data_IF_393073963802
#
_entry.id   IF_393073963802
#
_cell.length_a   1.000
_cell.length_b   1.000
_cell.length_c   1.000
_cell.angle_alpha   90.00
_cell.angle_beta   90.00
_cell.angle_gamma   90.00
#
_symmetry.space_group_name_H-M   'P 1'
#
loop_
_entity.id
_entity.type
_entity.pdbx_description
1 polymer ?
#
# COMPACT_ATOMS: atom_id res chain seq x y z
N UNK A 1 8.89 -19.66 31.35
CA UNK A 1 8.91 -19.21 29.60
C UNK A 1 7.81 -19.99 29.15
N UNK A 2 6.46 -19.44 28.31
CA UNK A 2 5.74 -19.35 27.94
C UNK A 2 5.75 -20.40 26.27
N UNK A 3 6.59 -21.83 26.71
CA UNK A 3 7.16 -21.47 25.02
C UNK A 3 6.63 -21.99 23.83
N UNK A 4 4.59 -21.98 24.13
CA UNK A 4 3.32 -22.24 22.72
C UNK A 4 3.56 -20.31 22.27
N UNK A 5 3.95 -19.12 23.09
CA UNK A 5 3.78 -18.11 22.49
C UNK A 5 5.33 -17.90 21.78
N UNK A 6 6.53 -18.32 22.36
CA UNK A 6 7.75 -18.22 21.29
C UNK A 6 7.63 -18.87 19.66
N UNK A 7 6.80 -20.05 20.50
CA UNK A 7 7.02 -20.91 18.96
C UNK A 7 5.57 -20.36 17.76
N UNK A 8 4.75 -19.59 18.47
CA UNK A 8 3.96 -18.86 17.29
C UNK A 8 4.59 -17.53 17.11
N UNK A 9 5.62 -16.77 17.49
CA UNK A 9 6.63 -16.13 17.31
C UNK A 9 7.29 -16.39 16.17
N UNK A 10 8.21 -17.35 16.26
CA UNK A 10 9.21 -18.05 15.82
C UNK A 10 8.55 -18.34 14.24
N UNK A 11 7.03 -19.07 14.17
CA UNK A 11 6.29 -19.62 12.98
C UNK A 11 6.14 -17.92 12.39
N UNK A 12 5.56 -16.76 12.81
CA UNK A 12 5.04 -15.49 12.27
C UNK A 12 6.71 -15.09 11.99
N UNK A 13 7.51 -15.19 12.53
CA UNK A 13 8.63 -14.59 11.91
C UNK A 13 9.31 -15.59 10.38
N UNK A 14 9.40 -16.90 10.57
CA UNK A 14 9.46 -17.63 9.37
C UNK A 14 9.10 -16.90 8.32
N UNK A 15 7.11 -17.16 8.61
CA UNK A 15 6.42 -16.69 7.29
C UNK A 15 6.87 -14.81 6.75
N UNK A 16 6.91 -14.42 7.33
CA UNK A 16 7.31 -12.42 7.29
C UNK A 16 8.58 -12.50 6.79
N UNK A 17 9.33 -13.62 7.11
CA UNK A 17 10.70 -13.51 6.42
C UNK A 17 10.68 -13.95 5.02
N UNK A 18 10.05 -14.98 4.72
CA UNK A 18 10.13 -15.89 3.85
C UNK A 18 9.64 -14.58 2.71
N UNK A 19 8.05 -14.36 3.45
CA UNK A 19 7.41 -13.29 2.14
C UNK A 19 8.45 -12.22 1.70
N UNK A 20 9.03 -11.34 2.89
CA UNK A 20 10.09 -10.14 2.82
C UNK A 20 10.99 -10.36 1.07
N UNK A 21 11.77 -11.72 1.59
CA UNK A 21 12.41 -12.39 0.55
C UNK A 21 11.70 -12.67 -0.92
N UNK A 22 10.88 -12.96 -0.75
CA UNK A 22 10.10 -12.46 -1.88
C UNK A 22 9.08 -11.98 -3.09
N UNK A 23 8.79 -11.07 -1.89
CA UNK A 23 8.40 -9.60 -2.13
C UNK A 23 9.64 -9.02 -2.93
N UNK A 24 11.29 -8.52 -2.07
CA UNK A 24 12.25 -7.95 -2.84
C UNK A 24 12.49 -8.22 -4.10
N UNK A 25 12.58 -9.83 -4.08
CA UNK A 25 12.88 -10.90 -5.16
C UNK A 25 11.81 -10.28 -6.53
N UNK A 26 10.36 -9.50 -6.29
CA UNK A 26 9.61 -9.26 -6.90
C UNK A 26 9.60 -8.10 -7.47
N UNK A 27 10.21 -6.95 -6.38
CA UNK A 27 10.78 -5.40 -7.05
C UNK A 27 11.66 -5.42 -7.63
N UNK A 28 12.71 -6.54 -7.56
CA UNK A 28 13.60 -6.44 -8.63
C UNK A 28 13.69 -6.64 -9.85
N UNK A 29 12.35 -7.97 -10.48
CA UNK A 29 11.77 -8.45 -11.59
C UNK A 29 10.83 -7.52 -11.67
N UNK A 30 10.21 -6.69 -11.56
CA UNK A 30 8.46 -5.73 -11.83
C UNK A 30 8.90 -4.44 -11.57
N UNK A 31 9.49 -3.51 -12.75
CA UNK A 31 9.47 -2.07 -12.71
C UNK A 31 8.07 -1.32 -12.62
N UNK A 32 7.27 -1.35 -13.62
CA UNK A 32 5.82 -1.07 -13.64
C UNK A 32 4.93 -1.04 -12.60
N UNK A 33 5.26 -1.60 -10.99
CA UNK A 33 4.20 -1.64 -10.26
C UNK A 33 5.26 -1.24 -8.98
N UNK A 34 6.22 -0.63 -8.86
CA UNK A 34 6.94 0.02 -7.47
C UNK A 34 6.45 0.60 -6.48
N UNK A 35 4.86 1.46 -6.36
CA UNK A 35 4.30 1.78 -5.69
C UNK A 35 3.49 0.99 -4.55
N UNK A 36 2.86 0.41 -5.60
CA UNK A 36 1.56 -0.54 -4.51
C UNK A 36 2.96 -1.66 -3.63
N UNK A 37 3.95 -2.12 -4.53
CA UNK A 37 4.85 -2.99 -4.33
C UNK A 37 5.66 -2.36 -3.12
N UNK A 38 6.27 -1.53 -2.81
CA UNK A 38 6.84 -0.81 -2.22
C UNK A 38 6.17 -0.47 -0.47
N UNK A 39 4.65 0.11 -0.67
CA UNK A 39 3.84 -0.05 0.54
C UNK A 39 3.41 -1.58 1.30
N UNK A 40 3.30 -2.64 0.30
CA UNK A 40 4.09 -3.75 0.25
C UNK A 40 4.57 -5.01 1.34
N UNK A 41 5.66 -4.27 0.49
CA UNK A 41 7.36 -4.09 1.49
C UNK A 41 7.37 -3.95 2.60
N UNK A 42 7.02 -2.91 2.69
CA UNK A 42 7.08 -2.00 3.89
C UNK A 42 6.02 -2.89 4.88
N UNK A 43 4.41 -3.48 4.63
CA UNK A 43 3.82 -3.73 5.58
C UNK A 43 4.22 -5.16 5.99
N UNK A 44 5.32 -5.42 4.95
CA UNK A 44 5.65 -7.48 5.34
C UNK A 44 6.77 -6.71 6.32
N UNK A 45 7.88 -5.84 5.71
CA UNK A 45 9.01 -5.43 6.70
C UNK A 45 8.59 -5.21 8.17
N UNK A 46 7.48 -4.23 8.47
CA UNK A 46 6.64 -4.36 9.79
C UNK A 46 6.28 -5.52 10.92
N UNK A 47 5.52 -6.50 9.64
CA UNK A 47 5.17 -7.50 10.65
C UNK A 47 6.55 -8.45 10.71
N UNK A 48 7.54 -8.54 10.14
CA UNK A 48 8.90 -9.38 10.43
C UNK A 48 9.66 -8.15 11.75
N UNK A 49 9.39 -7.37 11.84
CA UNK A 49 10.03 -6.48 13.06
C UNK A 49 9.22 -6.66 14.03
N UNK A 50 7.52 -6.57 14.29
CA UNK A 50 6.58 -6.97 15.11
C UNK A 50 6.94 -8.36 15.37
N UNK A 51 7.24 -9.03 14.99
CA UNK A 51 7.79 -10.57 15.11
C UNK A 51 8.97 -10.86 15.96
N UNK A 52 10.10 -10.44 15.28
CA UNK A 52 11.46 -10.32 16.08
C UNK A 52 11.16 -9.32 17.35
N UNK A 53 10.43 -8.48 17.58
CA UNK A 53 10.00 -7.89 18.94
C UNK A 53 8.98 -8.70 20.04
N UNK A 54 7.80 -9.66 19.56
CA UNK A 54 7.56 -10.36 19.82
C UNK A 54 9.02 -11.67 20.10
N UNK A 55 9.52 -12.30 19.48
CA UNK A 55 10.60 -13.07 19.85
C UNK A 55 11.41 -12.78 21.29
N UNK A 56 11.89 -11.57 20.79
CA UNK A 56 12.75 -10.37 21.80
C UNK A 56 12.65 -10.58 23.20
N UNK A 57 11.11 -9.98 23.41
CA UNK A 57 10.65 -10.19 24.40
C UNK A 57 9.99 -11.77 25.24
N UNK A 58 9.58 -12.30 24.06
CA UNK A 58 9.49 -14.28 24.79
C UNK A 58 10.30 -14.99 25.03
N UNK A 59 11.68 -14.70 24.60
CA UNK A 59 12.88 -15.14 25.12
C UNK A 59 13.80 -14.49 26.27
N UNK A 60 13.29 -13.53 26.87
CA UNK A 60 14.05 -12.59 27.56
C UNK A 60 15.35 -12.03 27.28
N UNK A 61 15.67 -12.23 26.01
CA UNK A 61 16.76 -11.39 24.91
C UNK A 61 17.21 -10.18 25.28
N UNK A 62 16.00 -9.46 25.66
CA UNK A 62 15.94 -7.89 26.35
C UNK A 62 16.85 -7.71 27.26
N UNK A 63 17.15 -8.59 28.26
CA UNK A 63 17.74 -8.58 29.35
C UNK A 63 19.53 -8.39 28.87
N UNK A 64 19.77 -8.94 27.64
CA UNK A 64 20.94 -8.81 27.59
C UNK A 64 21.47 -7.40 26.43
N UNK A 65 20.31 -7.78 25.86
CA UNK A 65 20.25 -6.34 24.83
C UNK A 65 19.38 -4.77 25.19
N UNK A 66 18.94 -4.35 26.32
CA UNK A 66 18.30 -3.53 26.13
C UNK A 66 17.51 -2.44 25.38
N UNK A 67 19.42 -1.87 24.81
CA UNK A 67 18.69 -1.04 23.51
C UNK A 67 17.76 -1.02 22.59
N UNK A 68 17.47 -2.13 22.21
CA UNK A 68 16.45 -2.35 21.37
C UNK A 68 15.23 -2.22 21.69
N UNK A 69 14.81 -2.54 23.49
CA UNK A 69 13.49 -1.87 23.73
C UNK A 69 12.92 -0.71 23.47
N UNK A 70 11.61 -0.68 22.93
CA UNK A 70 10.70 -0.19 22.34
C UNK A 70 10.96 0.69 21.11
N UNK A 71 12.49 0.01 20.20
CA UNK A 71 12.54 0.74 19.21
C UNK A 71 11.76 0.45 17.92
N UNK A 72 11.30 -0.44 18.31
CA UNK A 72 10.21 -0.87 16.84
C UNK A 72 8.63 -0.36 17.51
N UNK A 73 8.09 0.03 17.95
CA UNK A 73 6.88 0.75 18.76
C UNK A 73 6.36 1.68 17.45
N UNK A 74 7.36 2.79 17.24
CA UNK A 74 6.93 4.15 16.67
C UNK A 74 6.76 3.75 15.36
N UNK A 75 7.52 2.67 14.75
CA UNK A 75 7.28 2.26 13.27
C UNK A 75 6.37 1.06 12.89
N UNK A 76 6.24 0.83 14.07
CA UNK A 76 5.06 -1.01 13.91
C UNK A 76 3.99 0.06 13.88
N UNK A 77 3.27 0.90 14.65
CA UNK A 77 2.08 1.87 14.57
C UNK A 77 1.96 2.29 12.91
N UNK A 78 2.59 2.46 11.93
CA UNK A 78 2.26 2.44 10.60
C UNK A 78 1.60 1.35 10.44
N UNK A 79 1.35 0.32 10.62
CA UNK A 79 0.65 -0.86 9.47
C UNK A 79 -0.66 -0.66 9.09
N UNK A 80 -1.14 0.20 9.96
CA UNK A 80 -2.35 0.75 9.28
C UNK A 80 -2.11 1.82 8.28
N UNK A 81 -1.76 2.72 8.39
CA UNK A 81 -1.09 3.62 6.94
C UNK A 81 -0.32 2.87 6.05
N UNK A 82 0.39 1.78 6.06
CA UNK A 82 0.64 0.78 5.01
C UNK A 82 -0.28 -0.13 4.29
N UNK A 83 -1.62 -0.42 4.88
CA UNK A 83 -2.42 -0.93 4.31
C UNK A 83 -3.38 0.57 3.47
N UNK A 84 -3.46 1.64 4.17
CA UNK A 84 -4.57 2.29 3.73
C UNK A 84 -3.57 2.88 2.17
N UNK A 85 -2.42 2.88 2.47
CA UNK A 85 -1.02 2.84 1.40
C UNK A 85 -1.00 2.16 0.14
N UNK A 86 -1.15 0.80 0.57
CA UNK A 86 -1.11 -0.08 -0.36
C UNK A 86 -2.57 0.10 -1.09
N UNK A 87 -3.38 0.32 -0.52
CA UNK A 87 -4.75 0.05 -1.27
C UNK A 87 -5.11 1.15 -2.09
N UNK A 88 -4.65 2.45 -1.56
CA UNK A 88 -4.75 3.73 -2.62
C UNK A 88 -3.91 3.65 -3.88
N UNK A 89 -2.35 2.69 -3.11
CA UNK A 89 -1.86 2.60 -4.62
C UNK A 89 -1.90 1.90 -5.55
N UNK A 90 -2.81 0.97 -5.54
CA UNK A 90 -3.71 0.04 -6.29
C UNK A 90 -4.84 0.38 -7.40
N UNK A 91 -5.37 1.47 -6.92
CA UNK A 91 -6.31 2.49 -7.42
C UNK A 91 -5.24 3.62 -7.96
N UNK A 92 -4.08 3.08 -8.50
CA UNK A 92 -3.29 4.49 -9.18
C UNK A 92 -2.62 6.02 -8.57
N UNK A 93 -3.45 5.99 -6.80
CA UNK A 93 -3.13 7.26 -6.18
C UNK A 93 -1.92 7.15 -5.41
N UNK A 94 -1.05 7.82 -5.54
CA UNK A 94 -0.04 8.50 -4.63
C UNK A 94 -0.25 8.89 -3.59
N UNK A 95 -0.45 8.62 -2.11
CA UNK A 95 -1.06 9.68 -1.02
C UNK A 95 0.09 10.86 -0.73
N UNK A 96 1.22 10.33 -0.85
CA UNK A 96 2.42 11.15 -0.57
C UNK A 96 2.93 11.85 -1.47
N UNK A 97 2.22 12.01 -2.25
CA UNK A 97 2.48 13.08 -3.50
C UNK A 97 1.50 14.06 -4.16
N UNK A 98 0.48 14.35 -3.55
CA UNK A 98 -0.93 15.19 -2.88
C UNK A 98 -0.29 16.50 -2.61
N UNK A 99 0.36 16.58 -1.29
CA UNK A 99 0.82 18.14 -0.42
C UNK A 99 1.95 17.59 0.71
N UNK A 100 2.29 18.26 0.77
CA UNK A 100 3.77 18.26 2.21
C UNK A 100 2.49 18.20 3.48
N UNK A 101 1.56 19.16 3.43
CA UNK A 101 0.63 18.77 4.75
C UNK A 101 0.16 17.66 4.77
N UNK A 102 -0.39 16.89 3.97
CA UNK A 102 -0.81 15.80 4.14
C UNK A 102 0.00 14.94 3.82
N UNK A 103 1.35 14.50 3.76
CA UNK A 103 2.59 13.88 4.12
C UNK A 103 2.91 13.99 5.71
N UNK A 104 2.75 14.67 6.46
CA UNK A 104 2.70 15.03 7.88
C UNK A 104 1.94 14.81 8.35
N UNK A 105 0.31 14.36 8.09
CA UNK A 105 -0.85 13.94 8.60
C UNK A 105 -0.19 12.30 8.58
N UNK A 106 0.42 11.66 8.22
CA UNK A 106 0.63 10.09 8.22
C UNK A 106 1.80 10.17 8.81
N UNK A 107 2.81 11.27 8.77
CA UNK A 107 4.17 11.02 9.74
C UNK A 107 3.54 11.09 11.17
N UNK A 108 2.75 11.99 11.40
CA UNK A 108 2.45 12.58 12.70
C UNK A 108 2.41 11.08 14.14
N UNK A 109 1.72 10.01 13.57
CA UNK A 109 1.84 9.16 14.55
C UNK A 109 3.09 8.41 14.66
N UNK A 110 3.81 8.19 13.88
CA UNK A 110 5.35 8.07 13.99
C UNK A 110 6.11 8.52 15.28
N UNK A 111 5.72 9.80 14.84
CA UNK A 111 6.80 11.23 15.36
C UNK A 111 5.96 11.26 16.53
N UNK A 112 4.86 11.41 17.17
CA UNK A 112 4.48 11.41 18.09
C UNK A 112 5.09 10.13 19.28
N UNK A 113 4.47 8.69 18.58
CA UNK A 113 4.97 7.92 19.15
C UNK A 113 6.39 7.77 19.52
N UNK A 114 7.55 7.72 18.70
CA UNK A 114 8.45 8.24 18.80
C UNK A 114 9.15 9.17 19.77
N UNK A 115 8.39 10.60 20.18
CA UNK A 115 8.63 11.01 21.17
C UNK A 115 8.34 10.59 22.34
N UNK A 116 7.04 10.14 22.33
CA UNK A 116 6.49 9.49 23.90
C UNK A 116 7.57 8.80 24.44
N UNK A 117 8.39 8.01 23.51
CA UNK A 117 9.02 6.69 23.67
C UNK A 117 10.67 7.15 23.80
N UNK A 118 11.40 8.54 23.75
CA UNK A 118 11.96 9.28 24.35
C UNK A 118 12.17 9.23 25.67
N UNK A 119 11.82 9.64 26.64
CA UNK A 119 11.88 9.55 27.90
C UNK A 119 12.52 8.27 28.43
N UNK A 120 11.90 6.84 27.91
CA UNK A 120 12.30 5.46 27.83
C UNK A 120 13.45 5.18 27.84
N UNK A 121 13.63 6.14 26.41
CA UNK A 121 14.97 5.26 25.35
C UNK A 121 16.01 6.33 26.56
N UNK A 122 16.01 7.35 27.29
CA UNK A 122 17.02 8.23 27.74
C UNK A 122 17.74 7.39 28.89
N UNK A 123 16.39 6.29 29.78
CA UNK A 123 16.90 5.59 30.90
C UNK A 123 18.16 4.51 30.50
N UNK A 124 19.15 4.80 31.84
CA UNK A 124 20.06 3.53 31.80
C UNK A 124 19.35 2.41 31.49
N UNK A 125 20.81 1.30 30.98
CA UNK A 125 20.27 -0.39 30.64
C UNK A 125 19.19 -0.72 31.68
N UNK A 126 19.85 -0.82 33.03
CA UNK A 126 19.49 -1.69 33.87
C UNK A 126 18.03 -1.40 34.54
N UNK A 127 17.57 0.55 34.13
CA UNK A 127 16.83 0.72 34.37
C UNK A 127 15.10 0.47 33.43
N UNK A 128 15.55 0.23 32.46
CA UNK A 128 14.60 -0.18 31.14
C UNK A 128 14.42 -1.98 31.40
N UNK A 129 15.57 -2.58 31.92
CA UNK A 129 15.02 -3.75 32.25
C UNK A 129 13.78 -4.07 34.11
N UNK A 130 14.50 -3.05 34.60
CA UNK A 130 13.24 -3.19 35.64
C UNK A 130 12.13 -2.53 35.44
N UNK A 131 11.81 -1.42 34.64
CA UNK A 131 10.16 -0.99 33.88
C UNK A 131 10.31 -2.50 32.89
N UNK A 132 10.80 -3.10 32.50
CA UNK A 132 9.94 -4.03 31.36
C UNK A 132 9.39 -5.33 32.17
N UNK A 133 10.43 -5.71 33.17
CA UNK A 133 9.99 -6.64 33.91
C UNK A 133 8.88 -6.18 35.02
N UNK A 134 8.76 -4.83 35.69
CA UNK A 134 7.61 -4.31 36.54
C UNK A 134 6.55 -4.12 35.37
N UNK A 135 6.55 -4.30 34.29
CA UNK A 135 4.99 -4.17 33.58
C UNK A 135 4.84 -5.32 33.31
N UNK A 136 5.32 -6.58 33.29
CA UNK A 136 4.83 -7.74 33.18
C UNK A 136 3.88 -8.24 33.98
N UNK A 137 4.20 -7.35 35.23
CA UNK A 137 3.65 -7.73 36.80
C UNK A 137 2.23 -6.89 37.02
N UNK A 138 2.85 -5.16 36.49
CA UNK A 138 1.49 -4.60 36.68
C UNK A 138 1.41 -3.72 35.66
N UNK A 139 0.42 -3.34 34.72
CA UNK A 139 0.59 -2.77 33.91
C UNK A 139 0.57 -1.10 33.51
N UNK A 140 -0.02 -0.79 34.77
CA UNK A 140 -0.48 0.45 35.31
C UNK A 140 1.04 1.26 35.90
N UNK A 141 1.99 0.76 36.03
CA UNK A 141 3.23 1.31 36.54
C UNK A 141 4.00 1.90 35.03
N UNK A 142 3.63 1.62 33.99
CA UNK A 142 4.79 1.69 32.97
C UNK A 142 4.01 3.37 32.08
N UNK A 143 2.54 3.52 32.27
CA UNK A 143 1.63 4.70 31.63
C UNK A 143 2.46 6.29 32.13
N UNK A 144 3.49 6.52 32.82
CA UNK A 144 4.07 7.48 33.46
C UNK A 144 5.26 8.05 32.30
N UNK A 145 5.84 6.58 32.03
CA UNK A 145 7.01 6.71 31.02
C UNK A 145 6.83 6.80 29.47
N UNK A 146 6.47 5.55 29.09
CA UNK A 146 5.66 5.80 27.27
C UNK A 146 4.85 4.94 27.30
N UNK A 147 4.24 4.91 26.33
CA UNK A 147 3.54 3.80 25.55
C UNK A 147 3.41 2.57 25.53
N UNK A 148 2.83 1.74 26.28
CA UNK A 148 2.95 0.47 26.58
C UNK A 148 1.43 -0.53 26.61
N UNK A 149 1.79 -1.34 26.69
CA UNK A 149 0.26 -2.32 26.80
C UNK A 149 -1.24 -2.24 25.85
N UNK A 150 -1.92 -1.83 26.45
CA UNK A 150 -3.35 -1.11 25.88
C UNK A 150 -3.38 0.32 26.13
N UNK A 151 -2.57 1.29 26.00
CA UNK A 151 -2.90 2.67 25.23
C UNK A 151 -2.00 2.48 24.13
N UNK A 152 -1.04 1.73 23.90
CA UNK A 152 -0.46 1.93 22.43
C UNK A 152 -1.06 0.99 21.68
N UNK A 153 -1.94 -0.20 22.08
CA UNK A 153 -2.50 -0.50 21.12
C UNK A 153 -3.81 0.16 21.07
N UNK A 154 -4.30 1.48 21.45
CA UNK A 154 -5.57 1.87 21.26
C UNK A 154 -5.57 2.86 19.96
N UNK A 155 -4.18 3.35 20.12
CA UNK A 155 -3.55 3.94 18.80
C UNK A 155 -3.54 3.13 17.74
N UNK A 156 -3.02 2.10 17.51
CA UNK A 156 -2.82 1.45 16.60
C UNK A 156 -4.56 1.16 16.31
N UNK A 157 -5.55 0.85 17.11
CA UNK A 157 -6.81 0.53 16.70
C UNK A 157 -7.59 1.66 15.99
N UNK A 158 -7.26 2.76 16.74
CA UNK A 158 -7.52 3.89 16.34
C UNK A 158 -7.55 4.32 14.64
N UNK A 159 -6.15 4.61 14.70
CA UNK A 159 -5.55 4.62 13.40
C UNK A 159 -6.10 3.58 12.39
N UNK A 160 -6.36 2.46 12.90
CA UNK A 160 -7.17 1.25 11.77
C UNK A 160 -8.62 1.62 11.19
N UNK A 161 -9.19 2.12 12.27
CA UNK A 161 -10.65 3.05 12.09
C UNK A 161 -10.39 3.89 11.32
N UNK A 162 -9.77 5.23 11.57
CA UNK A 162 -9.57 6.21 11.20
C UNK A 162 -9.20 6.01 9.57
N UNK A 163 -8.19 5.06 9.23
CA UNK A 163 -7.97 5.31 7.17
C UNK A 163 -8.63 4.29 7.20
N UNK A 164 -9.48 3.14 7.23
CA UNK A 164 -10.72 2.44 7.48
C UNK A 164 -11.71 3.45 6.61
N UNK A 165 -12.46 4.34 8.09
CA UNK A 165 -13.40 5.16 8.09
C UNK A 165 -13.22 6.37 6.16
N UNK A 166 -11.96 7.05 6.57
CA UNK A 166 -11.15 7.54 5.43
C UNK A 166 -11.03 6.50 4.08
N UNK A 167 -10.94 5.06 4.02
CA UNK A 167 -11.17 4.48 2.93
C UNK A 167 -12.76 4.20 2.56
N UNK A 168 -13.92 4.22 3.16
CA UNK A 168 -14.99 4.22 3.20
C UNK A 168 -15.59 5.66 2.32
N UNK A 169 -15.42 6.47 2.66
CA UNK A 169 -15.40 7.74 2.31
C UNK A 169 -15.17 8.45 0.62
N UNK A 170 -13.82 7.84 0.67
CA UNK A 170 -13.15 7.94 -1.12
C UNK A 170 -13.71 6.92 -2.02
N UNK A 171 -14.37 5.97 -1.41
CA UNK A 171 -14.66 4.95 -2.08
C UNK A 171 -14.07 4.10 -3.01
N UNK A 172 -14.15 2.79 -3.64
CA UNK A 172 -13.07 2.36 -4.59
C UNK A 172 -13.06 2.89 -6.14
N UNK A 173 -11.66 3.53 -6.33
CA UNK A 173 -12.24 3.50 -7.79
C UNK A 173 -11.02 3.13 -8.79
N UNK A 174 -12.11 1.83 -8.83
CA UNK A 174 -11.61 0.72 -10.19
C UNK A 174 -12.75 0.19 -10.66
N UNK A 175 -12.25 -0.61 -11.79
CA UNK A 175 -13.35 -0.98 -13.06
C UNK A 175 -13.19 -2.24 -12.99
N UNK A 176 -12.36 -2.95 -12.27
CA UNK A 176 -11.63 -4.08 -12.45
C UNK A 176 -12.25 -4.88 -11.10
N UNK A 177 -13.22 -6.03 -11.17
CA UNK A 177 -14.16 -6.63 -10.35
C UNK A 177 -12.70 -7.36 -8.64
N UNK A 178 -11.80 -7.86 -9.57
CA UNK A 178 -10.92 -8.34 -8.92
C UNK A 178 -9.79 -7.22 -8.25
N UNK A 179 -10.03 -6.04 -8.20
CA UNK A 179 -9.41 -4.95 -7.53
C UNK A 179 -10.39 -4.89 -6.36
N UNK A 180 -11.57 -4.94 -7.00
CA UNK A 180 -13.08 -3.99 -6.22
C UNK A 180 -13.08 -5.36 -5.07
N UNK A 181 -13.12 -6.72 -5.44
CA UNK A 181 -13.38 -7.32 -4.17
C UNK A 181 -12.03 -7.35 -3.33
N UNK A 182 -10.27 -7.39 -3.70
CA UNK A 182 -9.28 -7.20 -3.14
C UNK A 182 -9.40 -6.22 -2.03
N UNK A 183 -9.77 -4.96 -2.89
CA UNK A 183 -9.78 -3.88 -1.65
C UNK A 183 -11.01 -3.97 -0.29
N UNK A 184 -11.93 -4.59 -1.06
CA UNK A 184 -13.27 -4.66 -0.16
C UNK A 184 -12.44 -5.83 1.24
N UNK A 185 -11.77 -7.45 0.65
CA UNK A 185 -11.40 -7.85 1.63
C UNK A 185 -10.45 -7.42 2.91
N UNK A 186 -9.39 -6.36 1.95
CA UNK A 186 -8.66 -5.53 3.35
C UNK A 186 -9.11 -4.94 4.15
N UNK A 187 -10.27 -3.93 3.53
CA UNK A 187 -11.22 -3.12 4.70
C UNK A 187 -11.61 -4.04 5.48
N UNK A 188 -12.05 -4.66 5.48
CA UNK A 188 -12.85 -5.89 6.22
C UNK A 188 -12.02 -6.34 7.07
N UNK A 189 -10.68 -6.79 6.53
CA UNK A 189 -9.25 -7.04 7.23
C UNK A 189 -9.27 -5.83 8.60
N UNK A 190 -8.88 -4.96 7.62
CA UNK A 190 -8.38 -3.66 8.87
C UNK A 190 -9.53 -3.38 9.79
N UNK A 191 -10.76 -3.17 9.44
CA UNK A 191 -12.16 -3.47 10.20
C UNK A 191 -12.08 -4.22 11.50
N UNK A 192 -12.30 -5.59 11.16
CA UNK A 192 -11.88 -6.61 11.95
C UNK A 192 -10.66 -6.46 13.03
N UNK A 193 -9.39 -6.08 12.18
CA UNK A 193 -8.26 -5.75 13.33
C UNK A 193 -8.73 -4.62 14.37
N UNK A 194 -9.04 -3.48 13.97
CA UNK A 194 -9.42 -2.73 14.87
C UNK A 194 -10.73 -2.90 15.76
N UNK A 195 -11.88 -3.68 15.65
CA UNK A 195 -12.33 -4.62 16.58
C UNK A 195 -12.40 -5.40 16.93
N UNK A 196 -11.58 -6.31 16.69
CA UNK A 196 -10.82 -6.85 18.11
C UNK A 196 -9.84 -6.35 18.47
N UNK A 197 -9.18 -5.33 18.57
CA UNK A 197 -8.94 -4.20 19.27
C UNK A 197 -9.46 -3.68 20.27
N UNK A 198 -10.43 -3.23 19.65
CA UNK A 198 -11.75 -2.99 20.63
C UNK A 198 -12.31 -3.31 21.99
N UNK A 199 -12.49 -4.69 21.33
CA UNK A 199 -13.28 -5.61 21.92
C UNK A 199 -12.04 -5.84 22.76
N UNK A 200 -11.12 -6.33 22.81
CA UNK A 200 -9.82 -6.87 23.84
C UNK A 200 -9.78 -5.27 25.17
N UNK A 201 -10.13 -4.30 24.55
CA UNK A 201 -9.71 -3.12 25.58
C UNK A 201 -10.64 -2.85 26.61
N UNK A 202 -12.22 -3.53 25.51
CA UNK A 202 -13.62 -3.44 26.60
C UNK A 202 -13.47 -4.31 27.75
N UNK A 203 -13.27 -5.81 27.07
CA UNK A 203 -12.80 -6.53 27.91
C UNK A 203 -12.14 -6.18 29.24
N UNK A 204 -10.92 -6.07 28.85
CA UNK A 204 -9.76 -5.32 29.69
C UNK A 204 -10.68 -4.60 30.79
N UNK A 205 -11.15 -3.13 30.42
CA UNK A 205 -11.56 -2.07 31.06
C UNK A 205 -13.02 -2.38 31.88
N UNK A 206 -13.78 -3.58 31.15
CA UNK A 206 -15.13 -2.96 31.83
C UNK A 206 -14.74 -4.82 33.02
N UNK A 207 -14.18 -5.70 32.77
CA UNK A 207 -14.34 -6.99 33.40
C UNK A 207 -12.82 -7.57 33.85
N UNK A 208 -11.89 -6.74 33.73
CA UNK A 208 -10.42 -7.03 33.84
C UNK A 208 -9.47 -8.17 33.24
N UNK A 209 -10.49 -8.93 32.39
CA UNK A 209 -9.86 -9.86 31.50
C UNK A 209 -8.94 -9.44 30.18
N UNK A 210 -8.12 -9.92 30.68
CA UNK A 210 -6.34 -9.94 30.09
C UNK A 210 -5.84 -11.55 29.19
N UNK A 211 -6.70 -10.80 28.01
CA UNK A 211 -6.65 -11.69 27.16
C UNK A 211 -4.96 -10.62 25.88
N UNK A 212 -4.23 -12.25 25.76
CA UNK A 212 -2.74 -12.26 25.31
C UNK A 212 -2.98 -11.29 23.65
N UNK A 213 -2.16 -10.19 22.96
CA UNK A 213 -2.28 -9.62 22.02
C UNK A 213 -1.65 -11.00 20.92
N UNK A 214 -1.01 -11.97 21.19
CA UNK A 214 -0.57 -12.92 20.42
C UNK A 214 -2.16 -13.59 19.91
N UNK A 215 -2.89 -13.99 20.14
CA UNK A 215 -4.24 -14.41 19.63
C UNK A 215 -4.78 -13.67 18.41
N UNK A 216 -4.83 -12.24 18.89
CA UNK A 216 -4.76 -11.61 17.81
C UNK A 216 -4.24 -11.27 16.70
N UNK A 217 -2.98 -11.05 17.11
CA UNK A 217 -1.74 -10.50 16.02
C UNK A 217 -1.40 -11.67 15.06
N UNK A 218 -1.08 -12.94 15.36
CA UNK A 218 -0.99 -14.13 14.85
C UNK A 218 -1.97 -14.75 13.50
N UNK A 219 -3.29 -14.62 13.50
CA UNK A 219 -4.33 -14.60 13.11
C UNK A 219 -4.34 -13.88 11.96
N UNK A 220 -4.10 -12.58 12.32
CA UNK A 220 -4.11 -11.54 11.28
C UNK A 220 -2.83 -11.36 10.80
N UNK A 221 -1.09 -11.46 11.29
CA UNK A 221 -0.62 -11.93 10.34
C UNK A 221 -0.39 -13.06 9.23
N UNK A 222 -0.95 -14.12 9.59
CA UNK A 222 -0.71 -15.08 9.00
C UNK A 222 -2.03 -15.19 7.90
N UNK A 223 -2.87 -14.53 8.23
CA UNK A 223 -4.17 -14.26 6.98
C UNK A 223 -3.55 -13.21 5.84
N UNK A 224 -3.42 -12.13 5.92
CA UNK A 224 -2.25 -11.14 5.95
C UNK A 224 -1.00 -12.05 4.61
N UNK A 225 -0.04 -12.63 5.46
CA UNK A 225 0.14 -13.98 4.44
C UNK A 225 -0.56 -14.35 3.55
N UNK A 226 -1.21 -15.52 3.78
CA UNK A 226 -1.99 -15.83 2.89
C UNK A 226 -2.50 -14.94 1.89
N UNK A 227 -2.99 -14.18 1.98
CA UNK A 227 -4.03 -12.99 1.19
C UNK A 227 -2.85 -12.69 0.18
N UNK A 228 -1.39 -12.41 0.95
CA UNK A 228 -0.56 -12.19 -0.04
C UNK A 228 0.41 -13.38 -0.92
N UNK A 229 0.51 -14.28 -0.70
CA UNK A 229 0.37 -15.24 -1.20
C UNK A 229 -0.38 -15.85 -2.15
N UNK A 230 -1.82 -15.59 -2.12
CA UNK A 230 -2.53 -16.16 -2.83
C UNK A 230 -2.65 -15.65 -4.26
N UNK A 231 -2.71 -14.09 -3.72
CA UNK A 231 -3.17 -12.84 -4.99
C UNK A 231 -1.85 -12.24 -5.47
N UNK A 232 -0.61 -12.68 -5.47
CA UNK A 232 0.48 -12.56 -6.03
C UNK A 232 0.30 -11.72 -7.45
N UNK A 233 -0.62 -11.71 -8.38
CA UNK A 233 -0.88 -11.38 -9.38
C UNK A 233 -1.71 -10.50 -9.70
N UNK A 234 -1.83 -9.65 -8.58
CA UNK A 234 -2.92 -8.55 -8.81
C UNK A 234 -3.00 -7.99 -10.19
N UNK A 235 -3.95 -7.26 -10.70
CA UNK A 235 -3.80 -6.72 -12.23
C UNK A 235 -3.82 -5.29 -11.60
N UNK A 236 -2.68 -4.41 -11.36
CA UNK A 236 -2.70 -2.76 -10.88
C UNK A 236 -3.60 -2.14 -11.84
N UNK A 237 -4.32 -1.11 -11.61
CA UNK A 237 -4.90 -0.46 -12.90
C UNK A 237 -4.30 0.75 -12.78
N UNK A 238 -3.81 1.15 -14.35
CA UNK A 238 -3.10 1.80 -14.53
C UNK A 238 -3.55 3.45 -14.44
N UNK A 239 -2.94 4.16 -13.96
CA UNK A 239 -3.21 5.65 -13.67
C UNK A 239 -3.55 5.82 -15.00
N UNK A 240 -4.36 6.97 -15.64
CA UNK A 240 -4.51 7.59 -16.94
C UNK A 240 -3.36 8.44 -16.94
N UNK A 241 -2.50 7.99 -17.94
CA UNK A 241 -1.13 9.18 -18.11
C UNK A 241 -1.33 10.39 -17.76
N UNK A 242 -0.92 11.07 -16.77
CA UNK A 242 -0.89 12.49 -16.84
C UNK A 242 -0.41 12.76 -17.68
N UNK A 243 -0.89 13.41 -18.61
CA UNK A 243 -0.19 14.30 -19.68
C UNK A 243 1.22 14.89 -19.61
N UNK A 244 2.37 14.04 -19.58
CA UNK A 244 3.38 14.60 -19.67
C UNK A 244 3.84 15.65 -20.65
N UNK A 245 4.10 16.65 -20.51
CA UNK A 245 4.65 17.71 -21.06
C UNK A 245 6.11 17.55 -21.55
N UNK A 246 5.69 17.06 -22.65
CA UNK A 246 7.06 16.19 -23.52
C UNK A 246 7.24 17.28 -23.89
N UNK A 247 8.21 18.04 -23.20
CA UNK A 247 9.92 18.65 -23.61
C UNK A 247 10.23 17.78 -25.01
N UNK A 248 10.00 17.48 -26.36
CA UNK A 248 10.60 17.11 -27.14
C UNK A 248 11.87 17.42 -27.04
N UNK A 249 12.86 17.12 -26.68
CA UNK A 249 13.96 17.16 -27.29
C UNK A 249 14.53 16.62 -28.86
N UNK A 250 14.09 17.02 -29.60
CA UNK A 250 14.53 16.81 -31.39
C UNK A 250 15.52 15.80 -31.21
N UNK A 251 15.92 14.76 -31.51
CA UNK A 251 16.53 13.74 -31.94
C UNK A 251 16.56 13.58 -33.22
N UNK A 252 17.20 14.09 -34.48
CA UNK A 252 17.61 14.09 -35.61
C UNK A 252 18.03 12.07 -35.41
N UNK A 253 16.87 11.63 -36.33
CA UNK A 253 17.14 10.34 -37.18
C UNK A 253 17.15 10.22 -38.56
N UNK A 254 18.36 9.65 -39.29
CA UNK A 254 18.25 10.06 -40.56
C UNK A 254 17.47 9.43 -41.86
N UNK A 255 16.85 10.43 -42.86
CA UNK A 255 16.05 9.67 -43.64
C UNK A 255 17.00 8.89 -44.18
N UNK A 256 16.17 7.78 -44.86
CA UNK A 256 15.90 6.82 -46.12
C UNK A 256 15.65 5.55 -46.40
N UNK A 257 14.34 5.38 -46.47
CA UNK A 257 13.71 4.22 -47.47
C UNK A 257 12.48 4.99 -48.07
N UNK A 258 12.45 5.44 -49.35
CA UNK A 258 11.12 5.29 -50.29
C UNK A 258 10.90 3.99 -50.75
N UNK A 259 10.14 3.81 -50.91
CA UNK A 259 9.11 4.11 -51.66
C UNK A 259 7.92 3.22 -51.40
N UNK A 260 6.30 3.37 -51.09
CA UNK A 260 5.55 3.89 -52.11
C UNK A 260 4.08 3.94 -51.15
N UNK A 261 3.01 4.58 -51.50
CA UNK A 261 1.78 5.15 -51.40
C UNK A 261 1.76 6.08 -50.56
N UNK A 262 2.76 7.30 -50.78
CA UNK A 262 2.23 9.18 -50.03
C UNK A 262 1.06 9.56 -50.93
N UNK A 263 0.62 9.09 -51.76
CA UNK A 263 -0.47 9.69 -52.54
C UNK A 263 -2.30 9.87 -51.82
N UNK A 264 -2.24 7.98 -51.38
CA UNK A 264 -3.44 7.88 -50.94
C UNK A 264 -4.05 8.37 -49.46
N UNK A 265 -3.00 8.96 -48.81
CA UNK A 265 -2.90 9.41 -47.23
C UNK A 265 -3.45 10.39 -47.09
N UNK A 266 -2.78 11.53 -48.12
CA UNK A 266 -3.63 13.02 -48.52
C UNK A 266 -4.80 12.97 -49.16
N UNK A 267 -5.10 11.64 -50.15
CA UNK A 267 -6.61 11.48 -50.64
C UNK A 267 -7.72 11.17 -49.31
N UNK A 268 -7.70 10.33 -48.62
CA UNK A 268 -8.08 9.58 -47.48
C UNK A 268 -8.51 11.07 -46.42
N UNK A 269 -7.58 11.76 -46.00
CA UNK A 269 -8.13 12.53 -45.17
C UNK A 269 -9.16 13.29 -45.31
N UNK A 270 -9.59 13.76 -46.03
CA UNK A 270 -10.19 14.81 -46.44
C UNK A 270 -11.57 14.12 -46.40
N UNK A 271 -11.72 12.94 -47.17
CA UNK A 271 -12.96 12.14 -46.68
C UNK A 271 -13.42 11.94 -45.03
N UNK A 272 -12.16 11.31 -44.23
CA UNK A 272 -12.03 11.73 -43.06
C UNK A 272 -12.86 12.79 -42.20
N UNK A 273 -12.54 13.71 -43.00
CA UNK A 273 -12.86 15.31 -42.28
C UNK A 273 -14.19 15.83 -42.80
N UNK A 274 -14.47 15.10 -43.67
CA UNK A 274 -15.95 15.29 -44.04
C UNK A 274 -16.98 14.58 -43.54
N UNK A 275 -16.52 13.02 -42.95
CA UNK A 275 -17.67 12.25 -42.75
C UNK A 275 -17.94 12.73 -40.99
N UNK A 276 -16.80 13.58 -40.81
CA UNK A 276 -16.84 14.25 -39.15
C UNK A 276 -17.55 15.49 -39.53
N UNK A 277 -17.26 16.26 -40.46
CA UNK A 277 -18.07 17.26 -40.53
C UNK A 277 -19.83 17.12 -40.61
N UNK A 278 -20.22 16.04 -41.35
CA UNK A 278 -21.55 15.55 -41.32
C UNK A 278 -21.90 14.72 -40.19
N UNK A 279 -21.38 15.01 -39.10
CA UNK A 279 -22.08 14.55 -37.94
C UNK A 279 -21.45 13.53 -37.41
N UNK A 280 -20.78 12.49 -37.83
CA UNK A 280 -20.53 11.12 -36.71
C UNK A 280 -19.23 11.96 -35.73
N UNK A 281 -18.94 12.90 -35.49
CA UNK A 281 -18.55 13.24 -34.25
C UNK A 281 -19.56 12.91 -33.13
N UNK A 282 -21.26 13.33 -33.46
CA UNK A 282 -22.14 13.07 -32.15
C UNK A 282 -22.54 11.82 -31.78
N UNK A 283 -21.52 10.55 -32.53
CA UNK A 283 -21.81 9.17 -31.85
C UNK A 283 -20.94 9.14 -30.61
N UNK A 284 -21.30 8.20 -29.76
CA UNK A 284 -20.78 8.17 -28.26
C UNK A 284 -19.77 7.14 -28.11
N UNK A 285 -19.81 6.17 -29.43
CA UNK A 285 -19.51 5.05 -29.79
C UNK A 285 -18.55 4.95 -30.73
N UNK A 286 -18.10 6.15 -31.21
CA UNK A 286 -17.48 6.81 -32.57
C UNK A 286 -15.85 5.96 -32.13
N UNK A 287 -15.94 5.24 -33.28
CA UNK A 287 -14.22 4.44 -33.26
C UNK A 287 -13.47 4.66 -34.35
N UNK A 288 -12.18 4.38 -34.12
CA UNK A 288 -11.56 4.50 -35.87
C UNK A 288 -11.97 3.09 -36.69
N UNK A 289 -12.13 2.16 -36.55
CA UNK A 289 -12.80 1.10 -37.14
C UNK A 289 -13.70 1.71 -37.89
N UNK A 290 -15.01 2.23 -37.14
CA UNK A 290 -16.03 2.67 -37.51
C UNK A 290 -16.02 4.37 -38.79
N UNK A 291 -15.19 4.68 -38.06
CA UNK A 291 -14.90 5.56 -39.21
C UNK A 291 -14.16 5.61 -40.43
N UNK A 292 -12.99 4.40 -40.13
CA UNK A 292 -13.06 4.00 -41.45
C UNK A 292 -13.91 3.13 -42.87
N UNK A 293 -14.89 2.40 -41.55
CA UNK A 293 -16.17 1.50 -42.26
C UNK A 293 -16.86 2.44 -43.33
N UNK A 294 -17.29 3.78 -42.59
CA UNK A 294 -18.27 4.60 -43.15
C UNK A 294 -17.32 4.99 -44.47
N UNK A 295 -15.91 5.45 -44.07
CA UNK A 295 -15.32 5.92 -45.43
C UNK A 295 -15.06 4.66 -46.53
N UNK A 296 -15.30 3.87 -46.51
CA UNK A 296 -14.77 2.43 -47.23
C UNK A 296 -13.00 2.48 -47.00
N UNK A 297 -12.60 2.80 -46.54
CA UNK A 297 -11.13 2.73 -46.17
C UNK A 297 -10.85 1.37 -44.98
N UNK A 298 -9.57 1.08 -44.66
CA UNK A 298 -8.77 0.28 -43.76
C UNK A 298 -8.74 0.67 -42.69
N UNK A 299 -9.07 0.80 -41.34
CA UNK A 299 -8.56 1.43 -40.14
C UNK A 299 -6.60 1.54 -39.79
N UNK A 300 -5.94 0.85 -41.04
CA UNK A 300 -4.77 1.13 -41.41
C UNK A 300 -4.51 2.72 -41.89
N UNK A 301 -5.35 2.38 -42.95
CA UNK A 301 -5.29 3.92 -43.69
C UNK A 301 -5.38 4.85 -43.54
N UNK A 302 -7.08 4.74 -42.47
CA UNK A 302 -7.31 6.09 -41.60
C UNK A 302 -6.09 6.29 -40.48
N UNK A 303 -5.96 5.56 -40.13
CA UNK A 303 -4.59 5.50 -39.28
C UNK A 303 -3.54 6.71 -39.46
N UNK A 304 -3.11 6.25 -40.73
CA UNK A 304 -1.87 6.64 -41.88
C UNK A 304 -1.99 8.45 -41.80
N UNK A 305 -3.30 8.29 -42.65
CA UNK A 305 -3.84 9.51 -42.82
C UNK A 305 -3.54 10.40 -41.53
N UNK A 306 -4.38 9.89 -40.64
CA UNK A 306 -4.01 10.95 -39.44
C UNK A 306 -3.22 11.54 -38.95
N UNK A 307 -2.47 10.05 -38.99
CA UNK A 307 -0.89 10.58 -37.90
C UNK A 307 -0.22 11.33 -39.67
N UNK A 308 -0.25 11.26 -40.48
CA UNK A 308 0.90 11.88 -41.74
C UNK A 308 0.40 13.57 -41.84
N UNK A 309 -1.56 13.60 -41.44
CA UNK A 309 -2.14 15.12 -41.92
C UNK A 309 -2.08 15.71 -40.62
N UNK A 310 -2.65 15.60 -38.96
CA UNK A 310 -2.97 16.13 -38.34
C UNK A 310 -1.55 16.49 -37.35
N UNK A 311 -0.27 15.77 -37.93
CA UNK A 311 0.78 16.29 -36.97
C UNK A 311 1.00 15.57 -35.68
N UNK A 312 -0.31 15.25 -35.17
CA UNK A 312 0.00 14.24 -34.20
C UNK A 312 -0.54 12.80 -34.08
N UNK A 313 0.50 12.22 -33.49
CA UNK A 313 0.37 10.87 -32.85
C UNK A 313 -0.98 9.98 -32.20
N UNK A 314 -1.92 9.38 -32.58
CA UNK A 314 -3.19 8.91 -32.11
C UNK A 314 -2.71 7.36 -31.80
#
# INVERSE_FOLDING_TARGET
MNYWTAGAAIVCLSISSTLLLAGLSWMVNRQQHRLPLAYLLALIALAVLQSLEFVYHSTDLFQHWPFFLKLADPVVVMIPFCIYGYIRALQGQNILARSRRRRWTHALPVLLVAALAVPFWSLPPEQKIYWMLAGRKNHDLWEPITLYGNPYLAIIGALSLFYWWQQRQQGIQSRRSAVIEWVGNLQTFQLLIALSIAARLALFYLFDIRISLTFVLAPATAYLTYLLLTRINLPVQQAPPRAAATKATAKEIPACAKNEKNDDAHAVFPLLENAMKKGLFRENDLTLGRLAAHCGVTTHQASAAINQCSGHHF
#
